data_IF_990615209270
#
_entry.id   IF_990615209270
#
_cell.length_a   1.000
_cell.length_b   1.000
_cell.length_c   1.000
_cell.angle_alpha   90.00
_cell.angle_beta   90.00
_cell.angle_gamma   90.00
#
_symmetry.space_group_name_H-M   'P 1'
#
loop_
_entity.id
_entity.type
_entity.pdbx_description
1 polymer ?
#
# COMPACT_ATOMS: atom_id res chain seq x y z
N UNK A 1 3.11 11.14 1.46
CA UNK A 1 3.10 10.02 0.15
C UNK A 1 3.90 10.64 -0.85
N UNK A 2 3.88 11.92 -1.67
CA UNK A 2 4.87 11.96 -2.44
C UNK A 2 6.55 11.83 -2.55
N UNK A 3 6.44 11.56 -1.55
CA UNK A 3 8.71 11.63 -1.26
C UNK A 3 8.63 9.30 -2.00
N UNK A 4 7.17 8.52 -1.69
CA UNK A 4 7.20 7.61 -2.04
C UNK A 4 7.38 7.19 -3.97
N UNK A 5 6.66 8.64 -4.58
CA UNK A 5 6.50 8.98 -5.95
C UNK A 5 5.02 7.63 -6.19
N UNK A 6 3.92 7.71 -5.27
CA UNK A 6 3.05 7.10 -5.54
C UNK A 6 1.83 8.29 -5.62
N UNK A 7 1.92 9.04 -5.93
CA UNK A 7 0.97 10.42 -6.03
C UNK A 7 0.71 10.80 -7.05
N UNK A 8 -0.40 11.20 -7.80
CA UNK A 8 -1.15 12.11 -9.18
C UNK A 8 0.24 13.44 -9.16
N UNK A 9 0.40 13.54 -10.28
CA UNK A 9 1.34 14.67 -10.87
C UNK A 9 0.12 15.51 -10.59
N UNK A 10 -0.02 16.94 -10.47
CA UNK A 10 -0.52 18.13 -10.41
C UNK A 10 0.24 19.12 -11.36
N UNK A 11 -1.01 19.66 -12.26
CA UNK A 11 -0.67 21.15 -12.46
C UNK A 11 -1.97 21.91 -12.39
N UNK A 12 -1.48 23.31 -11.56
CA UNK A 12 -2.41 24.13 -11.21
C UNK A 12 -1.69 25.52 -11.44
N UNK A 13 -2.95 26.40 -11.58
CA UNK A 13 -2.60 27.78 -11.87
C UNK A 13 -4.13 28.66 -11.52
N UNK A 14 -3.80 30.07 -10.65
CA UNK A 14 -4.88 30.34 -10.27
C UNK A 14 -6.14 29.67 -9.46
N UNK A 15 -6.94 29.47 -9.32
CA UNK A 15 -7.91 28.24 -9.25
C UNK A 15 -8.23 27.18 -9.94
N UNK A 16 -7.43 26.73 -10.94
CA UNK A 16 -7.41 25.58 -11.85
C UNK A 16 -6.82 24.75 -11.46
N UNK A 17 -7.16 23.29 -10.78
CA UNK A 17 -6.14 22.22 -10.75
C UNK A 17 -6.88 20.82 -11.75
N UNK A 18 -5.88 20.55 -12.42
CA UNK A 18 -6.05 19.55 -12.89
C UNK A 18 -4.50 18.29 -12.23
N UNK A 19 -5.40 17.41 -12.15
CA UNK A 19 -4.61 16.21 -11.55
C UNK A 19 -4.04 15.38 -12.74
N UNK A 20 -2.86 14.65 -12.96
CA UNK A 20 -2.35 14.32 -14.03
C UNK A 20 -1.69 12.42 -13.56
N UNK A 21 -1.07 12.26 -14.46
CA UNK A 21 -1.03 10.23 -13.77
C UNK A 21 0.11 10.32 -12.86
N UNK A 22 0.19 9.36 -12.41
CA UNK A 22 1.41 8.89 -11.11
C UNK A 22 2.50 9.88 -11.77
N UNK A 23 2.92 10.44 -10.31
CA UNK A 23 4.60 11.07 -10.60
C UNK A 23 5.38 10.17 -10.62
N UNK A 24 6.20 10.24 -11.62
CA UNK A 24 7.75 9.31 -11.37
C UNK A 24 8.84 10.14 -10.13
N UNK A 25 8.57 11.45 -9.89
CA UNK A 25 9.13 12.36 -8.50
C UNK A 25 9.08 11.56 -7.55
N UNK A 26 10.30 11.28 -6.47
CA UNK A 26 10.39 10.34 -5.21
C UNK A 26 11.10 9.07 -5.79
N UNK A 27 11.50 8.68 -4.84
CA UNK A 27 12.34 7.60 -4.61
C UNK A 27 11.81 6.25 -5.01
N UNK A 28 12.45 5.83 -6.71
CA UNK A 28 12.28 4.95 -7.61
C UNK A 28 12.22 3.44 -6.60
N UNK A 29 13.66 3.26 -5.54
CA UNK A 29 13.81 2.30 -4.66
C UNK A 29 12.04 2.09 -3.59
N UNK A 30 12.12 3.00 -3.17
CA UNK A 30 10.44 2.94 -2.43
C UNK A 30 9.32 2.55 -3.40
N UNK A 31 9.53 2.85 -4.28
CA UNK A 31 8.20 3.00 -5.07
C UNK A 31 8.39 0.99 -5.65
N UNK A 32 9.28 0.56 -5.76
CA UNK A 32 9.50 -0.39 -6.32
C UNK A 32 9.11 -1.45 -4.62
N UNK A 33 9.75 -1.11 -4.14
CA UNK A 33 9.71 -1.78 -2.67
C UNK A 33 7.93 -2.12 -2.57
N UNK A 34 7.18 -1.21 -2.66
CA UNK A 34 5.81 -0.67 -2.08
C UNK A 34 5.50 -1.52 -3.32
N UNK A 35 5.74 -1.44 -4.51
CA UNK A 35 4.64 -2.21 -5.05
C UNK A 35 4.64 -3.41 -5.46
N UNK A 36 6.21 -3.59 -5.52
CA UNK A 36 6.05 -5.78 -5.21
C UNK A 36 6.06 -6.08 -4.08
N UNK A 37 5.94 -5.23 -2.72
CA UNK A 37 5.09 -6.11 -1.72
C UNK A 37 3.52 -6.05 -1.78
N UNK A 38 2.84 -4.87 -2.65
CA UNK A 38 1.40 -4.81 -2.83
C UNK A 38 0.77 -5.66 -3.94
N UNK A 39 1.58 -6.70 -4.57
CA UNK A 39 0.85 -7.52 -5.50
C UNK A 39 0.57 -8.60 -4.29
N UNK A 40 1.59 -8.50 -3.06
CA UNK A 40 1.09 -9.92 -2.19
C UNK A 40 -0.28 -9.86 -1.63
N UNK A 41 -1.12 -9.14 -1.52
CA UNK A 41 -1.88 -8.42 -1.24
C UNK A 41 -3.17 -9.04 -2.41
N UNK A 42 -2.89 -9.53 -3.32
CA UNK A 42 -3.73 -10.13 -4.35
C UNK A 42 -4.41 -11.40 -3.92
N UNK A 43 -3.66 -12.39 -2.87
CA UNK A 43 -4.64 -13.31 -2.35
C UNK A 43 -4.95 -13.08 -1.12
N UNK A 44 -5.98 -13.93 -0.16
CA UNK A 44 -6.74 -13.24 0.64
C UNK A 44 -5.73 -13.95 1.61
N UNK A 45 -5.20 -13.22 2.83
CA UNK A 45 -4.09 -13.01 3.58
C UNK A 45 -4.18 -14.24 4.40
N UNK A 46 -4.24 -15.64 3.85
CA UNK A 46 -3.81 -16.93 4.95
C UNK A 46 -2.58 -17.04 5.40
N UNK A 47 -2.72 -16.92 6.86
CA UNK A 47 -1.62 -17.12 7.24
C UNK A 47 -0.67 -18.29 6.93
N UNK A 48 0.40 -18.34 6.42
CA UNK A 48 1.34 -18.81 5.83
C UNK A 48 2.26 -19.63 6.94
N UNK A 49 2.53 -20.70 7.43
CA UNK A 49 3.72 -21.08 8.37
C UNK A 49 4.93 -20.48 8.48
N UNK A 50 5.16 -19.62 7.31
CA UNK A 50 6.34 -18.68 7.22
C UNK A 50 6.04 -17.70 7.55
N UNK A 51 4.78 -17.02 7.90
CA UNK A 51 4.35 -15.79 8.31
C UNK A 51 3.84 -15.82 9.28
N UNK A 52 3.71 -17.00 10.18
CA UNK A 52 3.32 -17.32 11.44
C UNK A 52 5.09 -17.40 12.14
N UNK A 53 5.96 -17.85 11.42
CA UNK A 53 7.20 -18.08 12.02
C UNK A 53 7.53 -16.57 12.50
N UNK A 54 7.61 -15.58 11.64
CA UNK A 54 7.92 -14.48 11.32
C UNK A 54 7.16 -13.67 12.39
N UNK A 55 6.03 -13.81 12.91
CA UNK A 55 5.92 -13.20 14.04
C UNK A 55 5.75 -13.37 15.15
N UNK A 56 6.70 -15.00 15.18
CA UNK A 56 6.76 -14.88 16.68
C UNK A 56 7.66 -14.47 17.56
N UNK A 57 7.38 -14.03 18.59
CA UNK A 57 8.30 -12.69 19.72
C UNK A 57 8.35 -11.28 19.32
N UNK A 58 6.78 -11.06 18.40
CA UNK A 58 6.43 -9.68 17.91
C UNK A 58 5.58 -9.26 18.62
N UNK A 59 5.51 -8.10 18.93
CA UNK A 59 4.63 -7.10 19.62
C UNK A 59 3.23 -7.19 19.60
N UNK A 60 1.88 -7.90 20.20
CA UNK A 60 0.53 -8.45 19.54
C UNK A 60 -0.15 -7.49 18.66
N UNK A 61 -0.07 -6.01 19.65
CA UNK A 61 -0.40 -4.50 18.38
C UNK A 61 0.10 -5.14 17.00
N UNK A 62 1.34 -4.68 16.71
CA UNK A 62 1.81 -4.88 15.47
C UNK A 62 1.16 -6.22 14.47
N UNK A 63 1.40 -7.04 15.21
CA UNK A 63 1.00 -8.99 14.53
C UNK A 63 -0.73 -8.41 14.21
N UNK A 64 -1.26 -7.87 15.17
CA UNK A 64 -3.28 -7.49 15.10
C UNK A 64 -3.03 -6.31 13.92
N UNK A 65 -1.90 -5.27 13.38
CA UNK A 65 -2.16 -4.15 12.71
C UNK A 65 -1.59 -4.65 11.26
N UNK A 66 -1.23 -5.90 11.28
CA UNK A 66 -0.53 -6.35 10.02
C UNK A 66 -1.98 -7.47 9.60
N UNK A 67 -2.51 -8.00 10.44
CA UNK A 67 -3.47 -8.84 9.98
C UNK A 67 -4.31 -7.94 9.40
N UNK A 68 -5.52 -6.84 9.99
CA UNK A 68 -5.97 -5.48 9.52
C UNK A 68 -5.29 -4.98 8.25
N UNK A 69 -4.18 -4.84 7.94
CA UNK A 69 -3.55 -4.15 6.67
C UNK A 69 -3.62 -5.26 5.73
N UNK A 70 -3.53 -6.36 6.06
CA UNK A 70 -3.61 -7.75 5.19
C UNK A 70 -5.09 -8.10 4.36
N UNK A 71 -6.16 -7.97 5.64
CA UNK A 71 -7.48 -7.77 5.11
C UNK A 71 -7.93 -6.86 4.40
N UNK A 72 -7.66 -5.69 4.68
CA UNK A 72 -8.17 -4.18 4.61
C UNK A 72 -7.49 -4.52 3.02
N UNK A 73 -6.03 -4.16 2.73
CA UNK A 73 -5.35 -4.32 1.41
C UNK A 73 -6.32 -5.42 0.52
N UNK A 74 -6.57 -6.31 0.32
CA UNK A 74 -7.06 -7.18 -0.22
C UNK A 74 -8.42 -7.20 -0.63
N UNK A 75 -9.24 -6.70 0.16
CA UNK A 75 -10.77 -6.13 0.08
C UNK A 75 -10.23 -4.80 -1.26
N UNK A 76 -9.42 -4.24 -0.96
CA UNK A 76 -9.34 -3.39 -1.63
C UNK A 76 -8.81 -3.16 -3.33
N UNK A 77 -8.01 -4.53 -3.50
CA UNK A 77 -7.33 -5.13 -4.09
C UNK A 77 -8.78 -5.74 -5.08
N UNK A 78 -9.27 -6.33 -4.51
CA UNK A 78 -10.54 -7.14 -4.61
C UNK A 78 -11.46 -6.18 -5.22
N UNK A 79 -12.03 -5.18 -4.77
CA UNK A 79 -13.07 -4.40 -5.21
C UNK A 79 -12.75 -3.68 -6.18
N UNK A 80 -11.76 -3.22 -6.70
CA UNK A 80 -11.06 -2.28 -7.58
C UNK A 80 -10.74 -3.39 -9.04
N UNK A 81 -10.76 -4.66 -8.51
CA UNK A 81 -10.92 -5.95 -9.92
C UNK A 81 -12.11 -5.99 -10.54
N UNK A 82 -13.28 -6.21 -9.41
CA UNK A 82 -14.24 -6.34 -9.38
C UNK A 82 -15.06 -5.42 -10.35
N UNK A 83 -14.55 -4.11 -10.21
CA UNK A 83 -14.84 -2.48 -10.92
C UNK A 83 -13.91 -2.65 -12.59
N UNK A 84 -13.27 -3.62 -13.13
CA UNK A 84 -12.65 -3.83 -13.86
C UNK A 84 -11.25 -2.29 -14.32
N UNK A 85 -10.64 -2.29 -13.21
CA UNK A 85 -9.49 -1.67 -12.96
C UNK A 85 -8.41 -1.95 -13.64
N UNK A 86 -7.49 -1.54 -14.02
CA UNK A 86 -6.27 -2.19 -14.58
C UNK A 86 -5.57 -2.78 -13.36
N UNK A 87 -4.09 -3.30 -13.74
CA UNK A 87 -3.65 -3.67 -12.71
C UNK A 87 -2.72 -2.66 -12.13
N UNK A 88 -2.13 -1.86 -12.79
CA UNK A 88 -1.29 -0.50 -12.08
C UNK A 88 -2.24 0.26 -11.34
N UNK A 89 -3.27 0.83 -12.00
CA UNK A 89 -4.44 1.55 -10.77
C UNK A 89 -4.80 0.39 -9.46
N UNK A 90 -4.87 -0.64 -9.32
CA UNK A 90 -5.23 -1.44 -8.76
C UNK A 90 -3.72 -1.59 -7.73
N UNK A 91 -2.90 -1.98 -8.56
CA UNK A 91 -1.88 -2.10 -7.04
C UNK A 91 -0.94 -0.42 -6.73
N UNK A 92 -1.42 0.57 -7.85
CA UNK A 92 -0.50 2.00 -7.06
C UNK A 92 -1.73 2.26 -6.17
N UNK A 93 -2.62 1.82 -6.07
CA UNK A 93 -4.27 2.05 -5.04
C UNK A 93 -3.90 1.34 -3.70
N UNK A 94 -3.34 0.48 -3.71
CA UNK A 94 -2.87 -0.58 -3.06
C UNK A 94 -1.81 -0.47 -1.99
N UNK A 95 -0.54 -0.05 -2.78
CA UNK A 95 0.63 0.27 -2.31
C UNK A 95 0.55 1.82 -1.43
N UNK A 96 -0.62 2.60 -1.79
CA UNK A 96 -0.45 3.52 -1.72
C UNK A 96 -1.18 3.47 0.25
N UNK A 97 -2.12 2.80 0.17
CA UNK A 97 -2.92 2.53 1.55
C UNK A 97 -1.79 1.46 2.19
N UNK A 98 -0.53 0.28 1.65
CA UNK A 98 0.02 -0.02 2.85
C UNK A 98 1.26 1.14 2.97
N UNK A 99 1.46 1.84 2.50
CA UNK A 99 2.32 2.68 2.91
C UNK A 99 2.01 3.40 4.10
N UNK A 100 0.24 3.90 4.58
CA UNK A 100 -0.12 4.28 6.12
C UNK A 100 -0.25 3.58 6.70
N UNK A 101 -0.19 2.03 6.76
CA UNK A 101 -0.42 1.07 7.82
C UNK A 101 1.26 0.84 8.27
N UNK A 102 1.97 1.32 7.35
CA UNK A 102 3.68 0.75 7.70
C UNK A 102 3.75 2.25 8.52
N UNK A 103 3.45 3.39 8.03
CA UNK A 103 3.74 4.50 8.88
C UNK A 103 2.74 4.41 10.16
N UNK A 104 1.33 3.64 10.27
CA UNK A 104 0.64 3.55 11.58
C UNK A 104 1.62 2.18 12.79
N UNK A 105 2.25 1.47 12.10
CA UNK A 105 3.22 0.60 12.62
C UNK A 105 4.31 0.64 13.34
N UNK A 106 5.52 2.12 12.74
CA UNK A 106 5.92 2.77 12.46
C UNK A 106 5.73 3.54 14.38
N UNK A 107 4.68 4.07 14.27
CA UNK A 107 3.99 4.71 15.67
C UNK A 107 3.55 4.02 16.42
N UNK A 108 3.32 2.62 16.67
CA UNK A 108 2.91 1.36 17.96
C UNK A 108 4.53 1.51 18.66
N UNK A 109 5.68 1.37 17.79
CA UNK A 109 6.70 0.76 18.30
C UNK A 109 7.50 1.39 18.77
N UNK A 110 7.12 3.13 18.74
CA UNK A 110 8.07 4.16 18.53
C UNK A 110 7.35 4.56 20.72
#
# INVERSE_FOLDING_TARGET
MSFLGLVPGEYSSGSKRKQTGITKTGSPRLRRILTEAAWQHRFPGTGSKIVAARRTGQPALVVALAEKASLRLHKKFRNLQLRGKTPQVMITAVSRELSGFLWAAMNLVA
#
